data_IF_260900628333
#
_entry.id   IF_260900628333
#
_cell.length_a   1.000
_cell.length_b   1.000
_cell.length_c   1.000
_cell.angle_alpha   90.00
_cell.angle_beta   90.00
_cell.angle_gamma   90.00
#
_symmetry.space_group_name_H-M   'P 1'
#
loop_
_entity.id
_entity.type
_entity.pdbx_description
1 polymer ?
#
# COMPACT_ATOMS: atom_id res chain seq x y z
N UNK A 1 7.48 -4.88 -13.42
CA UNK A 1 7.46 -4.11 -12.05
C UNK A 1 8.33 -2.90 -12.49
N UNK A 2 9.88 -2.75 -12.56
CA UNK A 2 10.66 -1.93 -13.09
C UNK A 2 9.89 -1.09 -14.67
N UNK A 3 9.83 -2.04 -15.15
CA UNK A 3 9.22 -1.88 -16.83
C UNK A 3 8.00 -0.73 -16.72
N UNK A 4 6.79 -1.03 -15.93
CA UNK A 4 5.86 -0.08 -15.53
C UNK A 4 6.04 1.24 -15.11
N UNK A 5 7.01 1.45 -13.95
CA UNK A 5 7.40 2.60 -13.15
C UNK A 5 8.48 3.21 -13.77
N UNK A 6 8.93 2.74 -14.79
CA UNK A 6 9.92 3.81 -15.89
C UNK A 6 9.03 4.20 -16.73
N UNK A 7 8.35 3.48 -17.52
CA UNK A 7 7.15 4.06 -18.64
C UNK A 7 6.49 5.07 -17.98
N UNK A 8 5.70 4.86 -16.39
CA UNK A 8 5.18 6.20 -15.44
C UNK A 8 5.91 7.31 -15.34
N UNK A 9 7.20 7.07 -15.29
CA UNK A 9 8.37 8.21 -15.08
C UNK A 9 8.68 9.21 -16.09
N UNK A 10 8.52 8.60 -17.46
CA UNK A 10 8.67 8.98 -18.84
C UNK A 10 7.59 10.10 -19.21
N UNK A 11 5.90 9.04 -18.33
CA UNK A 11 5.42 10.26 -18.68
C UNK A 11 4.97 11.07 -18.16
N UNK A 12 5.75 11.34 -16.59
CA UNK A 12 5.88 12.90 -16.31
C UNK A 12 7.24 12.88 -15.36
N UNK A 13 7.68 13.73 -15.99
CA UNK A 13 9.10 14.01 -16.21
C UNK A 13 9.45 14.79 -14.82
N UNK A 14 8.29 15.53 -14.52
CA UNK A 14 8.26 16.59 -13.00
C UNK A 14 7.60 15.56 -12.05
N UNK A 15 7.07 15.21 -12.10
CA UNK A 15 6.35 14.12 -10.66
C UNK A 15 7.22 13.05 -10.30
N UNK A 16 7.97 13.18 -9.57
CA UNK A 16 8.77 11.81 -8.56
C UNK A 16 7.71 10.58 -8.44
N UNK A 17 7.88 9.40 -8.80
CA UNK A 17 7.69 8.04 -8.57
C UNK A 17 8.46 7.57 -7.32
N UNK A 18 7.77 7.40 -6.15
CA UNK A 18 8.75 6.57 -5.29
C UNK A 18 8.13 6.06 -4.45
N UNK A 19 9.02 5.01 -3.80
CA UNK A 19 8.64 3.94 -2.79
C UNK A 19 9.33 2.56 -2.72
N UNK A 20 8.90 1.78 -2.33
CA UNK A 20 9.65 0.44 -1.72
C UNK A 20 9.10 -0.77 -2.27
N UNK A 21 9.41 -1.92 -3.01
CA UNK A 21 9.16 -3.00 -3.64
C UNK A 21 9.48 -4.49 -2.62
N UNK A 22 8.90 -4.75 -2.35
CA UNK A 22 9.15 -5.82 -1.33
C UNK A 22 8.59 -7.14 -1.79
N UNK A 23 10.00 -7.99 -2.08
CA UNK A 23 9.58 -9.20 -2.74
C UNK A 23 9.52 -10.29 -1.90
N UNK A 24 8.62 -11.20 -1.33
CA UNK A 24 8.80 -12.22 -0.91
C UNK A 24 8.59 -13.71 -1.95
N UNK A 25 8.82 -14.80 -1.33
CA UNK A 25 9.05 -16.44 -2.26
C UNK A 25 7.80 -16.27 -2.42
N UNK A 26 6.88 -16.00 -2.01
CA UNK A 26 4.90 -16.03 -2.24
C UNK A 26 4.11 -15.16 -2.39
N UNK A 27 4.82 -14.24 -2.15
CA UNK A 27 3.89 -12.62 -1.99
C UNK A 27 4.84 -11.30 -2.56
N UNK A 28 4.26 -10.00 -2.69
CA UNK A 28 5.07 -8.98 -3.23
C UNK A 28 3.96 -7.97 -2.31
N UNK A 29 4.68 -7.07 -1.54
CA UNK A 29 4.45 -5.84 -1.19
C UNK A 29 4.74 -4.57 -1.96
N UNK A 30 4.07 -4.00 -2.73
CA UNK A 30 4.40 -2.90 -3.34
C UNK A 30 3.98 -1.40 -2.46
N UNK A 31 5.08 -0.82 -1.93
CA UNK A 31 5.10 0.34 -1.54
C UNK A 31 5.10 1.65 -2.68
N UNK A 32 3.91 2.12 -2.79
CA UNK A 32 4.42 3.76 -3.54
C UNK A 32 3.86 5.05 -2.94
N UNK A 33 4.70 5.40 -3.23
CA UNK A 33 4.38 7.17 -3.10
C UNK A 33 4.12 7.71 -4.30
N UNK A 34 2.99 9.15 -4.79
CA UNK A 34 3.03 9.25 -6.22
C UNK A 34 1.60 10.34 -5.99
N UNK A 35 1.05 10.96 -7.10
CA UNK A 35 0.09 11.33 -6.98
C UNK A 35 -1.37 10.45 -7.55
N UNK A 36 -2.00 10.81 -7.17
CA UNK A 36 -3.28 10.02 -6.99
C UNK A 36 -3.84 9.58 -8.48
N UNK A 37 -3.11 10.19 -9.58
CA UNK A 37 -3.58 10.35 -10.53
C UNK A 37 -2.53 9.23 -11.64
N UNK A 38 -1.17 9.04 -11.37
CA UNK A 38 0.05 8.20 -11.35
C UNK A 38 -1.00 6.72 -10.71
N UNK A 39 -0.99 7.20 -9.79
CA UNK A 39 -1.65 5.75 -8.98
C UNK A 39 -2.29 4.68 -9.83
N UNK A 40 -3.42 5.54 -9.84
CA UNK A 40 -4.75 5.01 -10.97
C UNK A 40 -4.18 4.83 -12.50
N UNK A 41 -3.22 4.75 -12.84
CA UNK A 41 -2.12 4.68 -14.33
C UNK A 41 -1.64 3.19 -14.25
N UNK A 42 -0.65 3.48 -12.65
CA UNK A 42 -0.01 1.88 -12.14
C UNK A 42 -1.03 0.99 -12.11
N UNK A 43 -1.76 1.62 -11.47
CA UNK A 43 -3.23 -0.31 -11.21
C UNK A 43 -3.85 -0.64 -12.25
N UNK A 44 -3.53 0.33 -13.52
CA UNK A 44 -4.63 0.14 -14.85
C UNK A 44 -3.46 -0.37 -15.44
N UNK A 45 -1.87 -0.05 -15.24
CA UNK A 45 -0.76 -1.47 -16.16
C UNK A 45 -0.71 -2.25 -15.31
N UNK A 46 -0.73 -2.59 -13.82
CA UNK A 46 -0.91 -3.90 -13.26
C UNK A 46 -1.75 -4.92 -13.67
N UNK A 47 -2.99 -4.38 -14.09
CA UNK A 47 -4.10 -4.79 -14.42
C UNK A 47 -4.39 -5.68 -15.57
N UNK A 48 -3.48 -4.69 -16.76
CA UNK A 48 -3.71 -5.03 -17.97
C UNK A 48 -2.59 -6.21 -18.22
N UNK A 49 -1.14 -5.64 -17.39
CA UNK A 49 -0.44 -7.02 -17.15
C UNK A 49 -0.66 -8.68 -16.23
N UNK A 50 -1.54 -8.29 -15.66
CA UNK A 50 -2.56 -9.46 -15.29
C UNK A 50 -2.87 -10.24 -15.76
N UNK A 51 -3.81 -9.42 -16.62
CA UNK A 51 -4.43 -10.48 -18.24
C UNK A 51 -3.67 -11.16 -19.24
N UNK A 52 -2.83 -10.31 -19.82
CA UNK A 52 -1.57 -11.18 -20.50
C UNK A 52 -0.42 -12.17 -19.78
N UNK A 53 -0.58 -11.70 -18.36
CA UNK A 53 0.96 -12.78 -18.41
C UNK A 53 0.55 -13.70 -17.10
N UNK A 54 -0.79 -13.61 -16.40
CA UNK A 54 -1.31 -14.56 -15.40
C UNK A 54 -0.85 -15.43 -14.25
N UNK A 55 0.51 -14.55 -13.88
CA UNK A 55 1.25 -14.46 -12.85
C UNK A 55 0.87 -13.71 -11.43
N UNK A 56 -0.37 -12.84 -11.71
CA UNK A 56 -0.57 -12.45 -10.01
C UNK A 56 -1.91 -12.72 -10.22
N UNK A 57 -2.49 -13.90 -9.28
CA UNK A 57 -3.89 -14.68 -8.95
C UNK A 57 -4.89 -12.91 -8.53
N UNK A 58 -4.38 -12.50 -6.92
CA UNK A 58 -5.02 -11.68 -6.47
C UNK A 58 -3.99 -10.64 -5.95
N UNK A 59 -5.07 -9.04 -6.10
CA UNK A 59 -4.32 -7.81 -6.08
C UNK A 59 -5.15 -7.67 -4.57
N UNK A 60 -4.81 -7.31 -3.32
CA UNK A 60 -5.78 -5.73 -2.90
C UNK A 60 -5.11 -4.85 -2.47
N UNK A 61 -5.78 -3.46 -2.27
CA UNK A 61 -5.40 -2.46 -1.96
C UNK A 61 -5.79 -1.55 -0.82
N UNK A 62 -5.10 -1.14 0.23
CA UNK A 62 -5.13 -0.75 1.74
C UNK A 62 -4.36 0.36 0.90
N UNK A 63 -5.50 1.71 1.29
CA UNK A 63 -5.15 3.01 1.32
C UNK A 63 -4.73 3.01 2.54
N UNK A 64 -3.48 4.34 2.69
CA UNK A 64 -2.87 4.96 3.50
C UNK A 64 -2.61 6.00 3.15
N UNK A 65 -2.62 7.43 3.88
CA UNK A 65 -2.91 8.39 3.96
C UNK A 65 -1.19 8.92 4.32
N UNK A 66 -0.23 9.65 3.95
CA UNK A 66 0.51 10.26 4.35
C UNK A 66 1.09 11.28 4.17
N UNK A 67 1.53 12.41 4.45
CA UNK A 67 2.23 13.73 4.18
C UNK A 67 2.66 13.89 3.01
N UNK A 68 2.11 15.20 2.29
CA UNK A 68 3.19 15.01 1.03
C UNK A 68 4.13 15.75 1.29
N UNK A 69 4.16 16.42 2.29
CA UNK A 69 5.66 17.49 2.58
C UNK A 69 6.73 16.69 2.65
N UNK A 70 6.61 15.68 3.17
CA UNK A 70 7.79 14.36 3.67
C UNK A 70 7.71 12.76 3.27
N UNK A 71 8.31 12.83 1.90
CA UNK A 71 8.53 11.44 0.99
C UNK A 71 9.28 10.10 2.00
N UNK A 72 9.30 8.72 2.10
CA UNK A 72 10.04 8.33 3.34
C UNK A 72 11.16 7.72 1.86
N UNK A 73 11.18 7.89 0.68
CA UNK A 73 11.74 7.54 -0.48
C UNK A 73 12.13 8.50 -1.10
N UNK A 74 13.12 8.78 -1.78
CA UNK A 74 14.14 9.85 -2.75
C UNK A 74 13.88 8.75 -3.68
N UNK A 75 13.89 7.64 -3.87
CA UNK A 75 13.70 6.75 -5.45
C UNK A 75 12.92 5.86 -5.54
N UNK A 76 12.13 4.92 -5.90
CA UNK A 76 11.78 3.46 -6.34
C UNK A 76 12.91 2.94 -6.39
N UNK A 77 13.01 1.52 -5.31
CA UNK A 77 13.36 0.86 -4.79
C UNK A 77 13.15 -0.55 -4.67
N UNK A 78 13.50 -2.00 -4.67
CA UNK A 78 13.33 -3.16 -4.27
C UNK A 78 14.02 -3.85 -3.60
N UNK A 79 13.34 -4.88 -2.75
CA UNK A 79 14.38 -5.74 -1.44
C UNK A 79 13.55 -7.16 -1.97
N UNK A 80 14.65 -7.87 -1.66
CA UNK A 80 14.42 -9.64 -1.73
C UNK A 80 14.58 -9.90 -0.18
N UNK A 81 13.55 -10.30 0.42
CA UNK A 81 13.29 -10.38 2.15
C UNK A 81 12.44 -12.33 2.01
N UNK A 82 12.78 -12.78 3.26
CA UNK A 82 11.88 -13.86 3.78
C UNK A 82 11.13 -13.18 4.61
N UNK A 83 9.64 -13.39 4.59
CA UNK A 83 8.57 -12.74 5.63
C UNK A 83 8.85 -13.46 6.47
N UNK A 84 8.75 -12.90 7.88
CA UNK A 84 8.91 -13.70 9.29
C UNK A 84 7.43 -14.60 9.35
N UNK A 85 6.98 -15.59 10.15
CA UNK A 85 6.22 -15.94 9.97
C UNK A 85 5.01 -16.24 11.71
N UNK A 86 4.09 -16.17 11.34
CA UNK A 86 3.24 -16.17 12.74
C UNK A 86 3.03 -17.41 13.15
N UNK A 87 3.04 -17.64 14.40
CA UNK A 87 2.95 -19.13 14.56
C UNK A 87 1.67 -19.34 15.03
N UNK A 88 0.84 -18.77 15.03
CA UNK A 88 -1.08 -18.44 15.35
C UNK A 88 -1.49 -18.00 13.95
N UNK A 89 -2.17 -18.98 13.49
CA UNK A 89 -3.16 -18.62 12.65
C UNK A 89 -4.73 -17.83 12.79
N UNK A 90 -4.82 -16.91 11.95
CA UNK A 90 -6.01 -16.24 12.21
C UNK A 90 -7.34 -16.74 11.78
N UNK A 91 -7.99 -16.84 13.17
CA UNK A 91 -9.66 -17.92 13.13
C UNK A 91 -10.79 -17.22 12.66
N UNK A 92 -10.73 -15.46 13.01
CA UNK A 92 -11.73 -14.92 13.21
C UNK A 92 -11.67 -13.91 11.95
N UNK A 93 -12.93 -13.75 11.26
CA UNK A 93 -12.89 -12.73 10.04
C UNK A 93 -13.80 -11.87 10.38
N UNK A 94 -14.30 -11.67 11.68
CA UNK A 94 -15.16 -10.37 11.89
C UNK A 94 -14.76 -9.04 12.04
N UNK A 95 -15.45 -8.07 11.55
CA UNK A 95 -14.47 -6.81 10.92
C UNK A 95 -13.31 -6.15 11.90
N UNK A 96 -14.01 -6.02 13.08
CA UNK A 96 -12.91 -5.22 13.99
C UNK A 96 -11.70 -6.17 14.19
N UNK A 97 -11.55 -7.63 13.78
CA UNK A 97 -10.48 -8.39 13.52
C UNK A 97 -9.73 -7.92 12.37
N UNK A 98 -10.34 -7.90 11.45
CA UNK A 98 -9.74 -7.44 10.46
C UNK A 98 -9.51 -5.93 9.95
N UNK A 99 -10.07 -4.77 10.99
CA UNK A 99 -9.39 -3.69 11.01
C UNK A 99 -7.89 -3.75 12.14
N UNK A 100 -8.21 -4.82 13.21
CA UNK A 100 -6.99 -4.74 13.77
C UNK A 100 -5.59 -5.77 12.98
N UNK A 101 -5.73 -6.55 12.17
CA UNK A 101 -5.10 -7.04 11.10
C UNK A 101 -4.36 -5.92 10.33
N UNK A 102 -5.34 -5.33 9.69
CA UNK A 102 -4.85 -4.08 8.63
C UNK A 102 -3.84 -2.87 9.14
N UNK A 103 -4.38 -2.60 10.38
CA UNK A 103 -3.64 -1.64 11.55
C UNK A 103 -2.23 -2.29 11.45
N UNK A 104 -2.18 -3.66 12.01
CA UNK A 104 -1.02 -3.97 12.14
C UNK A 104 0.09 -4.14 10.91
N UNK A 105 -0.76 -4.44 9.67
CA UNK A 105 0.16 -4.30 8.89
C UNK A 105 0.94 -3.15 8.48
N UNK A 106 -0.19 -1.88 8.62
CA UNK A 106 0.09 -0.95 8.68
C UNK A 106 1.43 0.10 9.43
N UNK A 107 0.75 -0.47 10.69
CA UNK A 107 2.31 -0.05 11.48
C UNK A 107 3.23 -1.25 11.36
N UNK A 108 3.74 -1.76 10.86
CA UNK A 108 4.61 -2.22 10.62
C UNK A 108 5.34 -1.91 9.21
N UNK A 109 4.69 -1.63 8.24
CA UNK A 109 5.04 -0.57 7.11
C UNK A 109 5.66 0.29 7.35
N UNK A 110 4.96 0.86 8.17
CA UNK A 110 5.35 2.52 8.73
C UNK A 110 6.68 2.87 9.44
N UNK A 111 6.73 1.45 9.92
CA UNK A 111 8.00 1.40 11.05
C UNK A 111 9.27 0.91 9.72
N UNK A 112 9.24 0.29 9.46
CA UNK A 112 10.15 -0.17 8.07
C UNK A 112 10.37 1.48 7.48
N UNK A 113 9.61 1.96 6.76
CA UNK A 113 9.64 3.14 5.87
C UNK A 113 10.34 4.22 6.58
N UNK A 114 9.88 4.40 8.13
CA UNK A 114 10.66 5.93 9.06
C UNK A 114 11.98 4.96 9.25
N UNK A 115 12.16 3.67 9.80
CA UNK A 115 13.50 3.54 10.21
C UNK A 115 14.41 3.89 8.81
N UNK A 116 14.29 3.09 7.70
CA UNK A 116 14.55 2.84 6.04
C UNK A 116 15.21 4.83 5.80
N UNK A 117 14.22 5.66 6.15
CA UNK A 117 14.14 7.29 5.99
C UNK A 117 15.33 7.57 6.75
N UNK A 118 15.25 7.51 8.33
CA UNK A 118 15.96 7.57 9.22
C UNK A 118 17.53 7.53 8.99
N UNK A 119 17.68 5.86 9.02
CA UNK A 119 19.05 5.53 8.50
C UNK A 119 19.46 6.02 7.46
N UNK A 120 19.05 6.78 6.48
CA UNK A 120 19.30 7.74 5.08
C UNK A 120 19.61 8.85 5.89
N UNK A 121 18.93 9.67 6.32
CA UNK A 121 19.48 10.60 7.19
C UNK A 121 20.43 10.24 7.99
N UNK A 122 20.62 9.46 9.04
CA UNK A 122 22.07 9.59 9.60
C UNK A 122 22.86 9.27 9.37
N UNK A 123 23.12 8.33 8.87
CA UNK A 123 24.03 7.74 7.77
C UNK A 123 24.60 8.24 6.63
N UNK A 124 23.80 9.01 5.98
CA UNK A 124 24.39 9.92 4.49
C UNK A 124 24.59 8.42 3.44
N UNK A 125 24.01 7.63 3.86
CA UNK A 125 24.40 6.48 2.81
C UNK A 125 23.42 6.44 1.52
N UNK A 126 23.65 6.66 0.23
CA UNK A 126 22.32 6.55 -0.54
C UNK A 126 21.54 5.51 -0.40
N UNK A 127 20.01 5.44 -0.91
CA UNK A 127 18.59 4.63 -0.38
C UNK A 127 19.07 3.41 -0.85
N UNK A 128 19.83 2.92 -1.95
CA UNK A 128 20.10 1.48 -2.78
C UNK A 128 20.79 1.11 -1.82
N UNK A 129 21.67 1.46 -1.00
CA UNK A 129 22.40 0.95 -0.27
C UNK A 129 21.87 0.59 1.00
N UNK A 130 21.44 1.43 1.75
CA UNK A 130 20.92 1.35 3.01
C UNK A 130 19.55 0.23 2.41
N UNK A 131 18.91 0.00 1.28
CA UNK A 131 17.55 -1.10 0.96
C UNK A 131 18.11 -2.70 1.41
N UNK A 132 19.73 -2.29 -0.17
CA UNK A 132 20.72 -3.92 0.35
C UNK A 132 21.15 -4.11 1.42
N UNK A 133 21.42 -3.41 2.16
CA UNK A 133 21.87 -3.48 3.46
C UNK A 133 20.65 -3.89 4.56
N UNK A 134 19.68 -4.12 4.19
CA UNK A 134 18.13 -4.76 5.28
C UNK A 134 18.75 -5.75 5.86
N UNK A 135 19.33 -5.89 6.31
CA UNK A 135 19.32 -6.98 7.42
C UNK A 135 18.53 -7.12 8.33
N UNK A 136 19.09 -8.85 9.44
CA UNK A 136 18.04 -9.04 10.02
C UNK A 136 17.40 -8.32 10.93
N UNK A 137 18.25 -7.11 11.36
CA UNK A 137 17.79 -6.01 12.41
C UNK A 137 15.99 -5.32 11.72
N UNK A 138 15.69 -5.20 10.36
CA UNK A 138 14.92 -5.18 9.81
C UNK A 138 13.19 -5.99 9.81
N UNK A 139 13.82 -7.71 9.60
CA UNK A 139 13.03 -8.12 10.01
C UNK A 139 12.20 -8.45 10.68
N UNK A 140 12.21 -8.12 11.96
CA UNK A 140 10.74 -7.72 12.93
C UNK A 140 9.90 -6.88 12.43
N UNK A 141 10.10 -6.04 11.31
CA UNK A 141 9.14 -4.89 10.83
C UNK A 141 8.53 -5.16 9.80
N UNK A 142 8.92 -6.16 8.96
CA UNK A 142 7.91 -6.66 7.77
C UNK A 142 7.02 -7.37 7.87
N UNK A 143 6.01 -6.96 7.55
CA UNK A 143 5.02 -8.05 7.35
C UNK A 143 5.06 -9.41 7.38
N UNK A 144 4.13 -10.27 8.42
CA UNK A 144 4.62 -11.60 8.70
C UNK A 144 3.59 -12.40 7.10
N UNK A 145 4.09 -13.69 6.82
CA UNK A 145 3.79 -14.39 5.58
C UNK A 145 1.87 -14.43 6.03
N UNK A 146 1.81 -14.74 7.02
CA UNK A 146 0.67 -15.32 7.81
C UNK A 146 -0.68 -14.22 7.57
N UNK A 147 0.22 -12.87 8.34
CA UNK A 147 -0.77 -11.92 8.17
C UNK A 147 -1.36 -11.28 6.70
N UNK A 148 -0.29 -11.62 5.56
CA UNK A 148 -0.48 -11.29 4.09
C UNK A 148 -1.24 -11.69 3.75
N UNK A 149 -0.90 -13.30 4.06
CA UNK A 149 -2.27 -14.53 3.86
C UNK A 149 -3.56 -14.14 4.56
N UNK A 150 -4.02 -13.82 5.66
CA UNK A 150 -4.90 -13.62 5.67
C UNK A 150 -5.65 -12.32 5.26
N UNK A 151 -5.10 -11.74 5.01
CA UNK A 151 -5.42 -9.87 4.36
C UNK A 151 -5.62 -10.50 2.75
N UNK A 152 -4.94 -11.31 2.21
CA UNK A 152 -5.30 -11.72 0.77
C UNK A 152 -6.45 -12.32 0.39
N UNK A 153 -6.95 -13.52 1.63
CA UNK A 153 -8.00 -14.48 1.60
C UNK A 153 -9.33 -13.77 1.82
N UNK A 154 -9.25 -12.68 2.71
CA UNK A 154 -10.12 -12.32 3.02
C UNK A 154 -11.30 -11.53 1.83
N UNK A 155 -12.77 -11.99 2.27
CA UNK A 155 -13.39 -11.44 0.75
C UNK A 155 -14.37 -10.73 1.81
N UNK A 156 -14.10 -9.26 1.94
CA UNK A 156 -14.83 -8.28 2.84
C UNK A 156 -14.87 -7.29 2.24
N UNK A 157 -16.04 -6.54 2.08
CA UNK A 157 -16.33 -5.22 1.59
C UNK A 157 -14.83 -3.93 1.86
N UNK A 158 -14.40 -3.97 2.72
CA UNK A 158 -13.46 -3.29 3.68
C UNK A 158 -12.19 -3.47 2.80
N UNK A 159 -11.58 -4.79 2.41
CA UNK A 159 -10.32 -5.00 1.49
C UNK A 159 -10.96 -4.68 0.10
N UNK A 160 -10.12 -3.74 -0.78
CA UNK A 160 -11.11 -3.43 -1.96
C UNK A 160 -9.64 -4.12 -2.64
N UNK A 161 -10.27 -4.65 -3.92
CA UNK A 161 -9.10 -5.56 -4.91
C UNK A 161 -9.04 -4.19 -5.90
N UNK A 162 -7.46 -4.52 -6.49
CA UNK A 162 -7.47 -3.29 -8.04
C UNK A 162 -8.43 -2.94 -8.73
N UNK A 163 -9.04 -4.49 -8.84
CA UNK A 163 -10.37 -4.48 -9.87
C UNK A 163 -11.11 -3.20 -9.19
N UNK A 164 -11.72 -3.31 -8.07
CA UNK A 164 -12.42 -2.73 -7.19
C UNK A 164 -12.44 -1.62 -7.46
N UNK A 165 -11.27 -0.74 -7.22
CA UNK A 165 -10.61 0.15 -7.10
C UNK A 165 -10.72 1.09 -8.07
N UNK A 166 -10.52 0.30 -9.51
CA UNK A 166 -10.13 1.12 -10.42
C UNK A 166 -11.82 1.48 -11.14
N UNK A 167 -13.04 -0.02 -10.70
CA UNK A 167 -13.45 0.41 -11.26
C UNK A 167 -14.36 1.46 -10.52
N UNK A 168 -14.39 1.61 -9.56
CA UNK A 168 -14.38 2.83 -8.36
C UNK A 168 -14.22 4.02 -9.39
N UNK A 169 -13.10 4.66 -9.82
CA UNK A 169 -12.39 5.42 -10.50
C UNK A 169 -12.68 5.72 -11.66
N UNK A 170 -13.24 4.64 -12.65
CA UNK A 170 -13.98 4.46 -13.53
C UNK A 170 -15.29 5.23 -13.93
N UNK A 171 -15.80 4.83 -12.56
CA UNK A 171 -17.59 5.75 -12.62
C UNK A 171 -17.27 7.46 -12.59
N UNK A 172 -17.65 8.08 -13.85
CA UNK A 172 -17.53 9.74 -13.19
C UNK A 172 -19.26 9.48 -12.70
N UNK A 173 -18.92 9.84 -11.36
CA UNK A 173 -20.00 10.69 -10.34
C UNK A 173 -20.80 11.21 -11.40
N UNK A 174 -22.10 10.72 -11.40
CA UNK A 174 -23.27 11.46 -11.95
C UNK A 174 -23.69 12.12 -11.18
N UNK A 175 -23.55 13.45 -11.11
CA UNK A 175 -23.93 14.49 -9.72
C UNK A 175 -24.98 14.68 -10.15
N UNK A 176 -26.10 14.06 -9.47
CA UNK A 176 -27.24 14.53 -9.38
C UNK A 176 -26.84 15.56 -7.87
N UNK A 177 -27.37 16.73 -8.64
CA UNK A 177 -27.34 17.90 -7.95
C UNK A 177 -28.62 17.81 -6.90
N UNK A 178 -28.89 17.18 -5.92
CA UNK A 178 -29.80 16.70 -5.69
C UNK A 178 -30.79 15.54 -5.80
N UNK A 179 -31.43 14.53 -4.64
CA UNK A 179 -30.20 14.25 -3.29
C UNK A 179 -30.75 12.46 -3.40
N UNK A 180 -29.98 11.80 -3.57
CA UNK A 180 -30.01 10.25 -2.81
C UNK A 180 -28.32 9.84 -2.16
N UNK A 181 -28.40 9.94 -1.12
CA UNK A 181 -27.67 10.28 0.34
C UNK A 181 -26.87 8.39 0.33
N UNK A 182 -27.30 7.47 -1.25
CA UNK A 182 -26.77 6.24 -0.41
C UNK A 182 -25.33 5.69 -1.39
N UNK A 183 -24.81 6.61 -2.36
CA UNK A 183 -23.86 6.31 -3.18
C UNK A 183 -22.53 7.30 -2.59
N UNK A 184 -22.98 8.42 -2.17
CA UNK A 184 -21.83 8.38 -1.39
C UNK A 184 -21.85 8.65 0.08
N UNK A 185 -22.52 7.61 0.73
CA UNK A 185 -21.82 6.74 2.00
C UNK A 185 -21.73 6.29 2.22
N UNK A 186 -21.36 5.36 0.78
CA UNK A 186 -20.45 4.25 0.07
C UNK A 186 -19.46 4.48 0.57
N UNK A 187 -19.04 5.32 -0.18
CA UNK A 187 -17.75 6.26 -0.63
C UNK A 187 -16.97 6.65 0.80
N UNK A 188 -17.76 7.80 1.67
CA UNK A 188 -17.52 7.72 2.82
C UNK A 188 -17.44 7.04 3.71
N UNK A 189 -18.08 6.04 3.45
CA UNK A 189 -17.95 4.58 4.90
C UNK A 189 -16.40 3.81 4.72
N UNK A 190 -16.16 4.02 3.05
CA UNK A 190 -14.83 3.24 2.98
C UNK A 190 -13.62 4.19 3.62
N UNK A 191 -13.60 5.62 3.10
CA UNK A 191 -12.88 6.47 3.13
C UNK A 191 -12.91 6.79 4.67
N UNK A 192 -13.81 6.69 5.70
CA UNK A 192 -14.07 6.63 6.95
C UNK A 192 -13.82 5.39 7.59
N UNK A 193 -13.39 4.10 7.21
CA UNK A 193 -13.04 2.97 7.84
C UNK A 193 -11.33 2.99 7.78
N UNK A 194 -10.82 3.22 6.53
CA UNK A 194 -9.54 3.57 6.80
C UNK A 194 -8.79 4.81 7.43
N UNK A 195 -9.47 5.67 7.38
CA UNK A 195 -9.06 7.47 7.81
C UNK A 195 -9.59 6.78 9.78
N UNK A 196 -10.09 6.03 10.38
CA UNK A 196 -10.36 5.60 11.64
C UNK A 196 -9.02 4.44 11.70
N UNK A 197 -8.84 4.03 10.48
CA UNK A 197 -7.60 2.80 11.32
C UNK A 197 -6.29 3.96 10.83
N UNK A 198 -6.07 4.39 10.11
CA UNK A 198 -4.99 5.90 9.87
C UNK A 198 -5.40 6.72 11.50
N UNK A 199 -6.37 7.35 11.37
CA UNK A 199 -6.53 8.27 13.25
C UNK A 199 -6.09 7.58 14.20
N UNK A 200 -6.57 6.29 14.40
CA UNK A 200 -5.78 5.67 14.99
C UNK A 200 -4.04 5.44 15.68
N UNK A 201 -3.41 4.93 14.19
CA UNK A 201 -2.26 5.44 13.80
C UNK A 201 -2.11 6.67 13.83
N UNK A 202 -2.08 8.28 14.17
CA UNK A 202 -1.75 9.08 14.10
C UNK A 202 -2.40 9.44 15.56
N UNK A 203 -2.66 9.01 16.37
CA UNK A 203 -3.28 9.29 17.90
C UNK A 203 -1.73 8.89 18.40
N UNK A 204 -1.40 7.87 17.43
CA UNK A 204 -0.07 7.60 18.37
C UNK A 204 0.99 8.18 17.83
N UNK A 205 1.05 9.23 16.93
CA UNK A 205 2.15 9.88 16.43
C UNK A 205 1.59 10.90 15.59
N UNK A 206 1.82 12.09 16.16
CA UNK A 206 1.49 13.38 16.06
C UNK A 206 1.22 14.53 14.65
N UNK A 207 0.63 13.79 13.96
CA UNK A 207 0.47 14.30 12.26
C UNK A 207 -0.72 14.22 11.74
N UNK A 208 -1.68 15.56 11.16
CA UNK A 208 -2.44 15.41 10.58
C UNK A 208 -2.76 15.94 9.23
N UNK A 209 -3.20 15.57 8.29
CA UNK A 209 -3.86 15.98 7.17
C UNK A 209 -3.03 15.98 5.33
N UNK A 210 -3.62 15.59 4.62
CA UNK A 210 -3.45 15.91 3.13
C UNK A 210 -1.85 14.72 2.16
N UNK A 211 -2.52 14.78 0.96
CA UNK A 211 -2.64 13.14 0.64
C UNK A 211 -1.24 12.94 0.05
N UNK A 212 -0.48 12.27 0.16
CA UNK A 212 0.67 11.25 -0.18
C UNK A 212 -0.21 9.83 0.18
N UNK A 213 -0.77 8.90 -0.97
CA UNK A 213 -1.15 7.74 -0.97
C UNK A 213 0.58 6.63 -0.48
N UNK A 214 0.51 6.01 0.66
CA UNK A 214 0.87 4.54 0.95
C UNK A 214 0.66 3.31 0.42
N UNK A 215 0.63 2.90 -0.92
CA UNK A 215 0.07 1.86 -1.10
C UNK A 215 0.86 0.16 -0.77
N UNK A 216 -0.42 -0.61 -0.46
CA UNK A 216 0.03 -1.87 -0.51
C UNK A 216 -0.96 -2.91 -1.37
N UNK A 217 0.31 -2.93 -2.55
CA UNK A 217 -0.43 -4.14 -3.43
C UNK A 217 0.41 -5.33 -3.02
N UNK A 218 -0.51 -6.20 -2.54
CA UNK A 218 -0.38 -7.80 -2.24
C UNK A 218 -0.83 -8.67 -3.38
N UNK A 219 0.41 -9.33 -4.03
CA UNK A 219 0.38 -10.27 -4.52
C UNK A 219 0.63 -11.61 -4.45
N UNK A 220 -0.38 -12.70 -5.06
CA UNK A 220 -0.27 -14.36 -5.02
C UNK A 220 0.45 -14.62 -6.45
N UNK A 221 1.52 -15.36 -6.67
CA UNK A 221 1.76 -16.18 -7.45
C UNK A 221 0.88 -17.28 -7.85
#
# INVERSE_FOLDING_TARGET
MESIINNLQEDYINIPITGLFLIYPKYFVHVIEAAEDIIYRHFRAINNYKSEKSKIKRAIYLPTYHHVHQRFFSQWSYVYSVPPSLIQPFTSFELDDILHQMSNCFRKIYILCDHISNTIKDSSIPMNEVVKTLNEKFVPYYPESTLLEYLLNIRHPVILTIDDYLNIFSITPTINLYPEYLQYQKNVFFYGIHEICITKLITYTNFIQMVSFLFFSFFFF
#
